data_IF_922009638739
#
_entry.id   IF_922009638739
#
_cell.length_a   1.000
_cell.length_b   1.000
_cell.length_c   1.000
_cell.angle_alpha   90.00
_cell.angle_beta   90.00
_cell.angle_gamma   90.00
#
_symmetry.space_group_name_H-M   'P 1'
#
loop_
_entity.id
_entity.type
_entity.pdbx_description
1 polymer ?
#
# COMPACT_ATOMS: atom_id res chain seq x y z
N UNK A 1 14.78 -3.02 5.82
CA UNK A 1 14.18 -4.09 4.13
C UNK A 1 13.06 -4.26 4.78
N UNK A 2 12.15 -3.93 3.59
CA UNK A 2 10.56 -4.52 3.43
C UNK A 2 9.99 -6.15 3.18
N UNK A 3 9.42 -6.86 3.89
CA UNK A 3 9.42 -8.12 3.22
C UNK A 3 8.09 -8.35 3.56
N UNK A 4 6.70 -8.91 2.84
CA UNK A 4 5.77 -9.04 3.70
C UNK A 4 5.27 -10.40 3.11
N UNK A 5 3.63 -11.03 3.11
CA UNK A 5 3.36 -11.63 2.23
C UNK A 5 1.90 -12.19 3.17
N UNK A 6 1.10 -12.66 2.14
CA UNK A 6 -0.60 -12.04 2.60
C UNK A 6 -1.18 -13.34 1.54
N UNK A 7 -1.86 -14.37 2.43
CA UNK A 7 -2.62 -15.46 1.59
C UNK A 7 -3.89 -15.77 2.76
N UNK A 8 -4.91 -16.06 2.27
CA UNK A 8 -5.54 -16.07 0.92
C UNK A 8 -6.12 -14.76 0.70
N UNK A 9 -5.55 -13.35 -0.04
CA UNK A 9 -5.65 -12.61 -1.02
C UNK A 9 -7.54 -12.25 -0.65
N UNK A 10 -8.33 -13.33 -1.52
CA UNK A 10 -9.67 -13.36 -2.14
C UNK A 10 -10.59 -13.00 -0.25
N UNK A 11 -9.99 -13.62 0.81
CA UNK A 11 -10.83 -13.09 2.10
C UNK A 11 -11.01 -11.98 3.02
N UNK A 12 -10.08 -10.68 2.46
CA UNK A 12 -10.16 -9.50 2.49
C UNK A 12 -10.47 -8.79 1.61
N UNK A 13 -12.06 -8.02 1.22
CA UNK A 13 -12.38 -7.97 0.21
C UNK A 13 -11.91 -6.53 -0.04
N UNK A 14 -11.69 -5.33 0.90
CA UNK A 14 -10.65 -4.63 0.03
C UNK A 14 -9.19 -4.69 -0.80
N UNK A 15 -8.36 -5.64 -0.32
CA UNK A 15 -7.54 -6.50 -0.33
C UNK A 15 -7.63 -6.72 -2.05
N UNK A 16 -8.36 -7.30 -1.93
CA UNK A 16 -8.84 -8.50 -3.74
C UNK A 16 -9.61 -7.23 -4.37
N UNK A 17 -10.24 -6.51 -4.09
CA UNK A 17 -10.42 -5.66 -4.76
C UNK A 17 -9.24 -4.44 -5.64
N UNK A 18 -8.63 -4.29 -4.84
CA UNK A 18 -7.49 -3.39 -4.83
C UNK A 18 -6.51 -4.23 -5.90
N UNK A 19 -6.47 -5.59 -5.97
CA UNK A 19 -5.44 -6.66 -6.54
C UNK A 19 -5.80 -6.79 -7.70
N UNK A 20 -7.19 -6.73 -7.80
CA UNK A 20 -7.76 -7.23 -9.29
C UNK A 20 -8.56 -6.29 -10.12
N UNK A 21 -9.00 -5.13 -9.64
CA UNK A 21 -9.40 -4.04 -9.95
C UNK A 21 -8.89 -2.86 -10.61
N UNK A 22 -8.46 -2.55 -11.93
CA UNK A 22 -7.97 -1.31 -12.07
C UNK A 22 -8.58 0.23 -11.50
N UNK A 23 -7.42 0.73 -10.87
CA UNK A 23 -7.91 1.84 -10.30
C UNK A 23 -8.16 1.80 -8.26
N UNK A 24 -8.27 1.04 -8.12
CA UNK A 24 -8.47 0.62 -6.85
C UNK A 24 -7.43 -0.04 -6.03
N UNK A 25 -7.29 0.76 -4.93
CA UNK A 25 -5.82 0.86 -3.77
C UNK A 25 -7.21 0.82 -2.31
N UNK A 26 -5.30 -0.03 -1.71
CA UNK A 26 -5.95 -0.14 -0.42
C UNK A 26 -5.07 -0.47 0.59
N UNK A 27 -4.84 0.20 1.33
CA UNK A 27 -4.02 0.21 2.26
C UNK A 27 -3.33 -0.89 3.46
N UNK A 28 -2.18 -1.47 3.69
CA UNK A 28 -1.80 -2.34 4.57
C UNK A 28 -1.38 -2.16 5.77
N UNK A 29 -1.57 -1.95 7.45
CA UNK A 29 -0.97 -1.38 7.95
C UNK A 29 -0.77 -2.56 9.26
N UNK A 30 -0.02 -2.76 9.57
CA UNK A 30 0.31 -3.40 11.19
C UNK A 30 -0.33 -2.38 12.42
N UNK A 31 -1.22 -2.90 12.83
CA UNK A 31 -2.02 -2.23 14.39
C UNK A 31 -2.19 -3.72 15.27
N UNK A 32 -1.40 -2.92 16.56
CA UNK A 32 -2.15 -3.98 17.83
C UNK A 32 -2.00 -5.60 17.54
N UNK A 33 -1.36 -6.22 17.25
CA UNK A 33 -1.25 -7.87 16.41
C UNK A 33 -2.39 -7.69 15.51
N UNK A 34 -2.72 -7.10 14.74
CA UNK A 34 -3.65 -7.50 13.51
C UNK A 34 -3.07 -6.79 12.28
N UNK A 35 -3.13 -7.22 10.72
CA UNK A 35 -3.33 -6.28 9.83
C UNK A 35 -4.60 -6.00 9.56
N UNK A 36 -4.68 -4.53 8.84
CA UNK A 36 -5.56 -3.69 9.26
C UNK A 36 -5.41 -3.08 8.30
N UNK A 37 -6.69 -2.79 7.09
CA UNK A 37 -6.76 -2.90 5.53
C UNK A 37 -7.79 -2.47 5.19
N UNK A 38 -7.66 -0.87 4.38
CA UNK A 38 -8.68 0.02 4.27
C UNK A 38 -8.62 0.72 2.98
N UNK A 39 -9.83 0.68 2.45
CA UNK A 39 -10.08 1.69 0.59
C UNK A 39 -10.77 3.02 0.77
N UNK A 40 -10.68 3.49 -0.10
CA UNK A 40 -11.19 4.99 0.29
C UNK A 40 -12.19 4.64 -0.01
N UNK A 41 -13.49 5.53 0.88
CA UNK A 41 -14.82 5.51 0.70
C UNK A 41 -15.33 4.30 1.94
N UNK A 42 -14.26 3.67 2.60
CA UNK A 42 -15.43 2.50 2.81
C UNK A 42 -15.18 2.94 4.54
N UNK A 43 -16.10 2.97 5.29
CA UNK A 43 -16.24 3.75 7.17
C UNK A 43 -15.55 2.73 7.64
N UNK A 44 -15.19 1.19 7.29
CA UNK A 44 -14.81 0.48 8.12
C UNK A 44 -14.05 -0.66 8.06
N UNK A 45 -12.35 -0.48 8.29
CA UNK A 45 -11.62 -1.27 8.27
C UNK A 45 -11.82 -2.91 8.17
N UNK A 46 -11.42 -3.70 7.45
CA UNK A 46 -11.31 -4.63 7.62
C UNK A 46 -9.95 -5.32 8.76
N UNK A 47 -10.31 -6.31 9.47
CA UNK A 47 -9.23 -6.51 10.37
C UNK A 47 -8.97 -7.76 10.50
N UNK A 48 -7.49 -8.44 10.04
CA UNK A 48 -7.30 -9.78 10.23
C UNK A 48 -6.22 -10.17 11.63
N UNK A 49 -6.55 -10.74 12.28
CA UNK A 49 -5.84 -10.91 13.73
C UNK A 49 -4.38 -12.23 12.97
N UNK A 50 -3.50 -11.70 13.65
CA UNK A 50 -2.17 -12.30 13.27
C UNK A 50 -2.01 -13.71 14.16
N UNK A 51 -1.65 -14.91 13.55
CA UNK A 51 -1.65 -16.44 13.48
C UNK A 51 -0.44 -15.90 14.55
N UNK A 52 0.32 -17.49 15.55
CA UNK A 52 1.21 -17.43 15.65
C UNK A 52 2.10 -17.98 14.57
N UNK A 53 1.79 -17.96 13.31
CA UNK A 53 2.48 -18.22 12.08
C UNK A 53 3.07 -17.29 11.40
N UNK A 54 2.19 -16.52 11.45
CA UNK A 54 2.06 -14.85 11.24
C UNK A 54 3.35 -14.07 11.96
N UNK A 55 3.56 -14.36 13.26
CA UNK A 55 4.49 -14.03 14.15
C UNK A 55 5.42 -14.05 13.93
N UNK A 56 5.76 -15.50 13.93
CA UNK A 56 7.24 -16.08 13.49
C UNK A 56 7.73 -15.78 11.73
N UNK A 57 6.71 -15.47 10.96
CA UNK A 57 7.50 -15.34 9.76
C UNK A 57 7.93 -14.01 9.39
N UNK A 58 8.32 -13.06 10.63
CA UNK A 58 9.06 -11.80 10.63
C UNK A 58 8.75 -10.60 9.82
N UNK A 59 7.41 -10.65 9.24
CA UNK A 59 7.34 -10.08 8.51
C UNK A 59 7.57 -8.19 8.66
N UNK A 60 7.92 -7.16 7.84
CA UNK A 60 8.30 -5.93 7.78
C UNK A 60 7.37 -5.25 6.94
N UNK A 61 6.51 -4.36 7.05
CA UNK A 61 5.71 -3.31 6.58
C UNK A 61 6.09 -1.88 6.39
N UNK A 62 7.90 -2.28 5.74
CA UNK A 62 8.33 -0.73 5.61
C UNK A 62 8.57 0.13 6.52
N UNK A 63 8.14 1.45 6.28
CA UNK A 63 8.17 2.42 7.45
C UNK A 63 7.08 2.22 8.32
N UNK A 64 5.79 2.59 7.71
CA UNK A 64 4.30 2.49 8.35
C UNK A 64 2.94 1.28 7.85
N UNK A 65 3.59 0.59 6.87
CA UNK A 65 2.29 0.04 5.99
C UNK A 65 3.06 0.06 4.73
N UNK A 66 1.95 -0.48 3.71
CA UNK A 66 2.05 -0.65 2.17
C UNK A 66 0.61 0.36 1.71
N UNK A 67 0.47 0.84 0.58
CA UNK A 67 -0.73 1.22 -0.10
C UNK A 67 -0.62 0.34 -1.44
N UNK A 68 -1.50 -0.56 -1.57
CA UNK A 68 -1.05 -1.61 -2.84
C UNK A 68 -2.76 -1.36 -3.56
N UNK A 69 -2.12 -1.68 -5.09
CA UNK A 69 -3.36 -1.43 -6.33
C UNK A 69 -2.92 -1.47 -7.44
N UNK A 70 -3.97 -1.81 -8.32
CA UNK A 70 -3.52 -1.54 -9.68
C UNK A 70 -3.85 -0.17 -10.36
N UNK A 71 -2.93 1.04 -10.65
CA UNK A 71 -3.08 2.04 -11.64
C UNK A 71 -4.41 2.14 -12.72
N UNK A 72 -5.02 2.63 -13.29
CA UNK A 72 -5.96 2.86 -13.90
C UNK A 72 -5.18 2.76 -15.43
N UNK A 73 -3.90 3.11 -15.51
CA UNK A 73 -3.39 3.40 -17.02
C UNK A 73 -1.99 2.80 -16.60
N UNK A 74 -2.13 1.59 -15.76
CA UNK A 74 -1.33 0.74 -16.03
C UNK A 74 -0.82 -0.10 -17.63
N UNK A 75 0.89 0.14 -17.68
CA UNK A 75 1.81 0.29 -18.81
C UNK A 75 1.35 -1.23 -19.44
N UNK A 76 0.82 -1.36 -20.58
CA UNK A 76 0.61 -3.18 -21.05
C UNK A 76 1.62 -3.66 -21.70
N UNK A 77 2.26 -3.13 -21.33
CA UNK A 77 4.01 -3.52 -21.69
C UNK A 77 5.29 -4.32 -20.40
N UNK A 78 4.42 -4.34 -19.48
CA UNK A 78 5.34 -5.67 -18.78
C UNK A 78 4.39 -6.17 -18.58
N UNK A 79 4.58 -7.33 -18.78
CA UNK A 79 4.37 -8.40 -18.13
C UNK A 79 4.12 -9.47 -16.79
N UNK A 80 5.40 -8.26 -16.01
CA UNK A 80 5.03 -8.28 -14.59
C UNK A 80 4.00 -7.34 -13.49
N UNK A 81 2.83 -7.97 -13.10
CA UNK A 81 2.47 -7.77 -11.90
C UNK A 81 1.88 -6.37 -12.34
N UNK A 82 0.81 -5.92 -12.87
CA UNK A 82 0.05 -4.76 -12.85
C UNK A 82 -0.62 -3.65 -11.66
N UNK A 83 0.11 -4.81 -10.73
CA UNK A 83 -0.09 -4.45 -9.10
C UNK A 83 1.07 -3.30 -8.75
N UNK A 84 0.95 -2.42 -8.22
CA UNK A 84 1.80 -1.58 -7.65
C UNK A 84 1.72 -1.63 -6.04
N UNK A 85 3.49 -1.16 -5.25
CA UNK A 85 2.99 -1.19 -3.97
C UNK A 85 4.25 -0.37 -3.29
N UNK A 86 3.44 0.91 -2.70
CA UNK A 86 4.27 2.10 -1.92
C UNK A 86 3.78 2.24 -0.32
N UNK A 87 5.14 2.62 -0.13
CA UNK A 87 5.19 2.96 1.73
C UNK A 87 3.67 3.68 1.94
N UNK A 88 3.20 3.53 2.85
CA UNK A 88 1.83 3.98 3.97
C UNK A 88 2.30 5.53 4.81
N UNK A 89 3.79 5.65 4.98
CA UNK A 89 4.78 6.63 4.98
C UNK A 89 5.09 7.76 4.29
N UNK A 90 4.47 8.93 4.44
CA UNK A 90 5.31 10.36 4.13
C UNK A 90 6.82 10.14 4.10
N UNK A 91 7.35 10.00 2.92
CA UNK A 91 9.05 9.94 2.61
C UNK A 91 9.34 11.06 2.66
N UNK A 92 8.84 12.48 3.23
CA UNK A 92 9.20 13.45 3.28
C UNK A 92 9.37 14.17 4.71
N UNK A 93 8.27 13.70 5.05
CA UNK A 93 8.29 13.96 6.70
C UNK A 93 9.26 12.97 7.37
N UNK A 94 9.53 11.90 6.94
CA UNK A 94 10.24 10.94 7.00
C UNK A 94 11.81 11.67 6.71
N UNK A 95 11.85 12.18 5.86
CA UNK A 95 13.36 12.37 5.19
C UNK A 95 13.97 14.09 5.59
N UNK A 96 13.01 14.90 6.32
CA UNK A 96 13.22 16.57 6.72
C UNK A 96 13.40 16.61 8.17
N UNK A 97 12.29 15.33 8.75
CA UNK A 97 11.96 15.75 10.13
C UNK A 97 12.08 14.35 10.99
N UNK A 98 12.78 12.83 10.43
CA UNK A 98 12.39 11.60 10.75
C UNK A 98 10.94 11.24 11.55
N UNK A 99 9.78 12.15 10.89
CA UNK A 99 8.62 11.78 11.42
C UNK A 99 7.86 10.71 10.30
N UNK A 100 7.01 9.33 11.06
CA UNK A 100 6.58 8.63 10.67
C UNK A 100 5.27 8.99 9.97
N UNK A 101 4.37 9.33 9.22
CA UNK A 101 3.41 9.94 9.20
C UNK A 101 2.47 9.30 7.88
N UNK A 102 1.23 8.27 8.43
CA UNK A 102 1.00 7.97 7.33
C UNK A 102 0.13 8.83 6.37
N UNK A 103 -0.01 8.60 5.11
CA UNK A 103 -0.79 9.18 4.39
C UNK A 103 -2.74 8.41 4.16
N UNK A 104 -3.14 9.16 3.89
CA UNK A 104 -4.62 9.29 3.74
C UNK A 104 -4.40 8.65 2.63
N UNK A 105 -5.13 7.34 2.42
CA UNK A 105 -5.46 7.03 0.85
C UNK A 105 -7.31 8.30 0.34
N UNK A 106 -7.37 8.48 -0.43
CA UNK A 106 -8.50 9.01 -1.65
C UNK A 106 -9.06 8.22 -2.98
N UNK A 107 -10.41 8.79 -2.34
CA UNK A 107 -11.09 7.98 -3.56
C UNK A 107 -10.41 8.39 -5.39
N UNK A 108 -9.94 9.55 -5.31
CA UNK A 108 -9.38 9.48 -6.63
C UNK A 108 -8.15 9.33 -6.96
N UNK A 109 -7.51 7.82 -6.25
CA UNK A 109 -6.39 7.33 -6.38
C UNK A 109 -5.06 8.32 -6.18
N UNK A 110 -5.02 8.79 -4.92
CA UNK A 110 -4.51 10.14 -4.50
C UNK A 110 -3.79 9.38 -3.21
N UNK A 111 -2.86 9.85 -2.49
CA UNK A 111 -2.37 9.65 -1.07
C UNK A 111 -2.21 10.87 -0.40
N UNK A 112 -2.56 11.58 0.33
CA UNK A 112 -2.55 12.40 0.95
C UNK A 112 -1.46 13.01 2.25
N UNK A 113 -0.77 13.10 2.90
CA UNK A 113 -0.16 13.61 4.37
C UNK A 113 -0.66 14.75 4.65
N UNK A 114 -1.37 14.15 5.85
CA UNK A 114 -1.88 15.05 6.52
C UNK A 114 -0.92 15.90 7.41
N UNK A 115 -0.32 16.18 7.52
CA UNK A 115 1.35 16.75 8.36
C UNK A 115 1.59 17.98 7.20
N UNK A 116 2.40 17.49 6.13
CA UNK A 116 3.06 18.41 4.57
C UNK A 116 2.12 18.82 4.46
N UNK A 117 0.63 18.63 3.98
CA UNK A 117 -0.28 18.75 2.78
C UNK A 117 -0.04 17.77 1.55
N UNK A 118 1.20 17.51 0.93
CA UNK A 118 1.43 16.99 -0.01
C UNK A 118 0.53 15.88 -0.32
N UNK A 119 0.15 16.14 -1.87
CA UNK A 119 -0.52 14.92 -2.45
C UNK A 119 0.01 14.32 -3.40
N UNK A 120 0.37 12.77 -3.14
CA UNK A 120 0.57 11.99 -4.27
C UNK A 120 -0.27 11.14 -5.48
N UNK A 121 -0.20 10.95 -6.58
CA UNK A 121 -0.32 10.37 -7.56
C UNK A 121 0.05 8.89 -8.05
N UNK A 122 -1.20 8.18 -7.10
CA UNK A 122 -0.80 6.55 -7.38
C UNK A 122 -0.84 6.02 -8.92
N UNK A 123 -1.39 6.49 -9.84
CA UNK A 123 -1.35 6.29 -11.02
C UNK A 123 -0.49 6.83 -11.43
N UNK A 124 0.66 7.87 -11.24
CA UNK A 124 1.31 7.66 -12.16
C UNK A 124 2.89 7.95 -10.83
N UNK A 125 3.52 6.65 -10.60
CA UNK A 125 4.12 6.14 -10.07
C UNK A 125 4.64 6.82 -8.09
N UNK A 126 3.65 7.72 -8.12
CA UNK A 126 3.56 7.71 -6.41
C UNK A 126 4.39 9.40 -6.81
N UNK A 127 3.93 10.37 -7.55
CA UNK A 127 4.84 11.37 -7.99
C UNK A 127 3.89 12.53 -7.09
N UNK A 128 4.59 13.45 -6.80
CA UNK A 128 4.08 14.76 -6.16
C UNK A 128 3.15 15.63 -6.99
N UNK A 129 1.88 15.73 -7.11
CA UNK A 129 0.85 16.62 -7.93
C UNK A 129 0.68 17.48 -7.30
N UNK A 130 0.70 17.77 -5.78
CA UNK A 130 0.48 19.04 -5.11
C UNK A 130 1.12 19.20 -4.02
N UNK A 131 1.42 20.76 -3.49
CA UNK A 131 2.20 20.89 -2.08
C UNK A 131 3.40 21.11 -2.30
N UNK A 132 4.68 21.24 -1.71
CA UNK A 132 5.95 21.35 -1.86
C UNK A 132 6.20 20.07 -2.94
N UNK A 133 7.78 20.78 -3.23
CA UNK A 133 8.74 19.67 -4.21
C UNK A 133 9.52 18.77 -3.39
N UNK A 134 9.58 17.38 -3.85
CA UNK A 134 10.13 16.56 -2.71
C UNK A 134 10.30 15.23 -3.53
N UNK A 135 10.62 14.44 -2.29
CA UNK A 135 10.76 12.53 -3.14
C UNK A 135 9.34 12.43 -3.49
N UNK A 136 9.42 11.13 -4.22
CA UNK A 136 8.06 10.35 -4.95
C UNK A 136 7.87 9.56 -3.41
N UNK A 137 6.63 9.00 -3.59
CA UNK A 137 6.70 7.66 -2.58
C UNK A 137 8.06 6.75 -2.76
N UNK A 138 7.74 5.86 -1.79
CA UNK A 138 8.80 4.72 -1.95
C UNK A 138 7.87 3.33 -2.22
N UNK A 139 9.00 2.98 -3.30
CA UNK A 139 8.29 1.53 -3.47
C UNK A 139 8.64 0.44 -3.29
N UNK A 140 7.66 -0.83 -2.92
CA UNK A 140 8.10 -2.10 -3.52
C UNK A 140 7.35 -2.94 -4.20
N UNK A 141 8.95 -3.75 -4.82
CA UNK A 141 8.33 -5.10 -5.19
C UNK A 141 7.89 -5.54 -5.44
N UNK A 142 6.36 -5.39 -5.57
CA UNK A 142 4.75 -6.76 -5.35
C UNK A 142 4.96 -7.93 -6.53
N UNK A 143 4.41 -8.88 -5.72
CA UNK A 143 3.94 -10.20 -6.67
C UNK A 143 3.06 -10.41 -6.09
N UNK A 144 2.07 -10.55 -7.55
CA UNK A 144 0.57 -11.05 -6.75
C UNK A 144 0.40 -12.50 -8.45
N UNK A 145 -0.05 -13.42 -7.14
CA UNK A 145 -0.49 -14.93 -7.57
C UNK A 145 -2.05 -15.16 -7.81
N UNK A 146 -3.15 -14.46 -9.17
CA UNK A 146 -4.12 -14.57 -8.73
C UNK A 146 -4.96 -16.29 -8.15
N UNK A 147 -4.21 -17.28 -9.22
CA UNK A 147 -4.50 -18.65 -9.03
C UNK A 147 -4.22 -19.02 -7.39
N UNK A 148 -3.62 -18.98 -6.82
CA UNK A 148 -3.19 -18.57 -5.72
C UNK A 148 -3.73 -17.99 -4.48
N UNK A 149 -3.84 -16.90 -4.81
CA UNK A 149 -4.68 -15.89 -4.04
C UNK A 149 -3.27 -15.56 -3.05
N UNK A 150 -2.48 -15.26 -3.50
CA UNK A 150 -1.39 -15.33 -2.89
C UNK A 150 -0.54 -13.46 -3.38
N UNK A 151 -0.52 -12.87 -1.78
CA UNK A 151 0.88 -11.53 -2.96
C UNK A 151 1.77 -11.35 -1.76
N UNK A 152 3.17 -11.41 -2.03
CA UNK A 152 4.26 -11.03 -1.35
C UNK A 152 4.87 -9.86 -1.73
N UNK A 153 5.51 -8.80 -1.24
CA UNK A 153 6.23 -7.92 -1.02
C UNK A 153 7.71 -7.84 -0.56
N UNK A 154 8.63 -7.55 -1.26
CA UNK A 154 10.04 -7.24 -0.78
C UNK A 154 10.46 -5.94 -1.38
N UNK A 155 11.87 -5.81 -0.42
CA UNK A 155 12.83 -4.45 -1.05
C UNK A 155 13.86 -5.00 -1.82
#
# INVERSE_FOLDING_TARGET
MARFSFSPTNTVPQLNAALNNPGQFCTIAARNSQYVFHSPGIREDYKYTLTELDRKSKYVLGLSGFIVGIPIMADQLSAQSSVVCFDLACPNCYEEASITRDLTLLENQRAKCGRCGRLYDLNNQGIITDGEQGTSLYRYRIQYYPSGNNMTVNN
#
